data_IF_114271899586
#
_entry.id   IF_114271899586
#
_cell.length_a   1.000
_cell.length_b   1.000
_cell.length_c   1.000
_cell.angle_alpha   90.00
_cell.angle_beta   90.00
_cell.angle_gamma   90.00
#
_symmetry.space_group_name_H-M   'P 1'
#
loop_
_entity.id
_entity.type
_entity.pdbx_description
1 polymer ?
#
# COMPACT_ATOMS: atom_id res chain seq x y z
N UNK A 1 -20.10 -0.96 24.80
CA UNK A 1 -19.06 -1.60 25.25
C UNK A 1 -17.97 -2.41 23.93
N UNK A 2 -18.78 -2.85 22.83
CA UNK A 2 -18.06 -3.40 21.43
C UNK A 2 -17.37 -2.65 20.91
N UNK A 3 -17.47 -1.14 20.64
CA UNK A 3 -16.70 -0.56 19.89
C UNK A 3 -15.19 0.23 20.18
N UNK A 4 -15.57 -0.35 22.14
CA UNK A 4 -14.43 -0.24 22.51
C UNK A 4 -13.23 -1.05 22.76
N UNK A 5 -13.73 -2.25 22.36
CA UNK A 5 -13.01 -3.75 22.80
C UNK A 5 -12.59 -3.68 20.82
N UNK A 6 -13.25 -3.36 20.09
CA UNK A 6 -12.75 -3.16 18.46
C UNK A 6 -11.16 -2.33 18.33
N UNK A 7 -12.01 -1.07 18.84
CA UNK A 7 -10.93 -0.11 19.41
C UNK A 7 -9.44 -0.68 19.87
N UNK A 8 -9.57 -0.84 21.05
CA UNK A 8 -8.78 -1.84 21.64
C UNK A 8 -7.54 -3.21 20.82
N UNK A 9 -8.54 -3.97 20.07
CA UNK A 9 -7.62 -4.86 18.61
C UNK A 9 -6.94 -4.41 18.00
N UNK A 10 -6.85 -2.61 17.80
CA UNK A 10 -6.26 -1.77 16.65
C UNK A 10 -5.44 -1.39 17.66
N UNK A 11 -4.82 -1.23 18.40
CA UNK A 11 -3.69 -0.46 19.51
C UNK A 11 -1.94 -1.33 18.62
N UNK A 12 -2.61 -2.93 18.51
CA UNK A 12 -1.52 -3.58 18.41
C UNK A 12 -0.96 -3.20 16.53
N UNK A 13 -1.40 -2.72 16.00
CA UNK A 13 -1.49 -1.33 14.58
C UNK A 13 -0.67 -0.29 14.73
N UNK A 14 -0.73 0.26 15.43
CA UNK A 14 -0.42 1.93 15.82
C UNK A 14 0.99 2.29 15.02
N UNK A 15 2.07 1.13 15.16
CA UNK A 15 3.33 1.54 14.18
C UNK A 15 3.20 1.21 12.28
N UNK A 16 2.21 0.41 12.37
CA UNK A 16 1.79 0.25 10.79
C UNK A 16 0.92 2.10 10.05
N UNK A 17 -0.13 1.77 10.65
CA UNK A 17 -0.63 3.61 10.66
C UNK A 17 0.05 4.75 10.69
N UNK A 18 1.18 4.40 11.79
CA UNK A 18 2.43 5.97 11.67
C UNK A 18 3.50 5.50 10.40
N UNK A 19 3.75 4.22 9.88
CA UNK A 19 4.55 4.09 8.90
C UNK A 19 3.48 4.24 7.70
N UNK A 20 2.06 4.08 7.36
CA UNK A 20 1.02 4.72 6.69
C UNK A 20 0.84 6.30 6.23
N UNK A 21 0.83 6.74 7.13
CA UNK A 21 1.27 8.25 7.67
C UNK A 21 2.21 9.05 7.00
N UNK A 22 3.64 8.55 7.35
CA UNK A 22 4.64 8.54 6.67
C UNK A 22 5.07 8.79 5.68
N UNK A 23 5.03 7.57 5.20
CA UNK A 23 4.90 7.52 3.55
C UNK A 23 3.74 8.25 2.67
N UNK A 24 2.27 8.26 3.41
CA UNK A 24 1.73 8.87 2.78
C UNK A 24 1.96 10.74 2.66
N UNK A 25 2.74 10.95 3.59
CA UNK A 25 3.60 12.52 3.43
C UNK A 25 4.58 12.87 2.50
N UNK A 26 5.56 11.94 2.35
CA UNK A 26 6.71 12.00 1.68
C UNK A 26 5.85 11.57 -0.28
N UNK A 27 4.73 11.11 0.24
CA UNK A 27 4.06 10.87 -1.75
C UNK A 27 3.65 12.01 -1.71
N UNK A 28 2.98 13.18 -0.93
CA UNK A 28 2.49 14.15 -0.84
C UNK A 28 3.77 15.10 -1.23
N UNK A 29 4.69 15.46 -0.89
CA UNK A 29 6.36 15.97 -0.79
C UNK A 29 6.32 15.92 -2.17
N UNK A 30 6.75 14.66 -2.69
CA UNK A 30 6.68 14.76 -4.36
C UNK A 30 5.72 15.01 -4.83
N UNK A 31 4.40 15.05 -5.11
CA UNK A 31 3.60 16.01 -5.84
C UNK A 31 3.71 17.27 -5.46
N UNK A 32 4.12 17.49 -4.49
CA UNK A 32 4.07 19.23 -4.08
C UNK A 32 5.62 19.61 -5.16
N UNK A 33 6.34 18.45 -4.83
CA UNK A 33 7.46 19.50 -5.46
C UNK A 33 7.21 19.20 -7.12
N UNK A 34 6.50 18.04 -7.48
CA UNK A 34 6.29 17.93 -9.10
C UNK A 34 5.66 19.41 -9.46
N UNK A 35 4.35 19.42 -9.07
CA UNK A 35 3.70 21.07 -9.03
C UNK A 35 4.38 22.43 -9.15
N UNK A 36 5.29 21.98 -8.21
CA UNK A 36 6.18 23.27 -8.40
C UNK A 36 7.11 23.48 -9.39
N UNK A 37 7.30 22.00 -9.44
CA UNK A 37 8.76 22.18 -10.85
C UNK A 37 9.93 21.62 -10.47
N UNK A 38 9.89 21.77 -8.65
CA UNK A 38 11.15 21.16 -8.34
C UNK A 38 11.75 20.11 -8.39
N UNK A 39 13.15 20.23 -8.61
CA UNK A 39 14.50 19.10 -9.08
C UNK A 39 14.60 18.68 -7.86
N UNK A 40 15.10 18.99 -7.06
CA UNK A 40 15.55 18.51 -5.72
C UNK A 40 15.27 19.18 -4.43
N UNK A 41 15.75 18.51 -3.46
CA UNK A 41 15.02 19.04 -1.75
C UNK A 41 16.18 18.26 -1.12
N UNK A 42 16.68 19.03 0.33
CA UNK A 42 17.47 19.32 0.76
C UNK A 42 16.16 19.19 2.21
N UNK A 43 16.80 18.51 3.26
CA UNK A 43 16.18 18.23 4.22
C UNK A 43 16.73 17.73 5.35
N UNK A 44 16.86 18.52 6.57
CA UNK A 44 17.57 18.66 7.49
C UNK A 44 16.87 18.88 8.78
N UNK A 45 16.68 18.53 9.88
CA UNK A 45 16.16 18.09 11.47
C UNK A 45 14.57 19.55 11.37
N UNK A 46 15.50 20.90 11.19
CA UNK A 46 14.40 21.76 11.07
C UNK A 46 13.83 22.42 9.84
N UNK A 47 14.42 22.36 8.97
CA UNK A 47 13.66 22.91 7.56
C UNK A 47 13.68 22.19 6.09
N UNK A 48 13.14 21.95 5.68
CA UNK A 48 12.74 21.69 4.50
C UNK A 48 13.03 22.79 3.08
N UNK A 49 14.25 22.96 1.98
CA UNK A 49 14.48 23.75 1.34
C UNK A 49 14.51 22.63 0.06
N UNK A 50 13.42 23.19 -0.64
CA UNK A 50 12.78 23.24 -2.17
C UNK A 50 13.32 23.58 -3.07
N UNK A 51 13.95 23.48 -4.46
CA UNK A 51 15.31 23.60 -5.19
C UNK A 51 14.60 23.20 -6.67
N UNK A 52 14.44 24.61 -6.93
CA UNK A 52 13.37 24.63 -8.79
C UNK A 52 13.80 25.77 -9.03
N UNK A 53 13.04 26.49 -10.01
CA UNK A 53 13.64 27.78 -10.35
C UNK A 53 13.89 29.07 -9.52
N UNK A 54 13.00 28.39 -8.71
CA UNK A 54 13.30 29.60 -7.43
C UNK A 54 13.32 28.66 -6.01
N UNK A 55 14.47 28.77 -5.66
CA UNK A 55 14.46 27.92 -3.76
C UNK A 55 13.47 28.38 -3.14
N UNK A 56 12.73 27.97 -2.06
CA UNK A 56 12.07 27.73 -0.68
C UNK A 56 11.92 26.82 -0.10
N UNK A 57 12.77 27.51 1.41
CA UNK A 57 13.05 27.17 2.84
C UNK A 57 12.35 27.55 3.42
N UNK A 58 11.44 26.63 4.37
CA UNK A 58 10.21 26.63 6.06
C UNK A 58 10.54 25.54 6.50
N UNK A 59 10.31 25.26 7.83
CA UNK A 59 10.38 24.41 8.72
C UNK A 59 9.03 23.31 7.84
N UNK A 60 7.97 23.98 7.45
CA UNK A 60 6.85 23.45 7.30
C UNK A 60 6.48 23.59 5.81
N UNK A 61 5.96 22.63 5.37
CA UNK A 61 5.25 22.63 3.64
C UNK A 61 4.04 22.60 3.76
N UNK A 62 3.35 23.29 3.39
CA UNK A 62 1.57 23.40 2.88
C UNK A 62 1.80 23.31 1.62
N UNK A 63 1.02 21.73 1.24
CA UNK A 63 0.85 21.28 -0.31
C UNK A 63 -0.11 21.86 -0.47
N UNK A 64 -0.65 21.67 -1.85
CA UNK A 64 -1.74 22.34 -2.53
C UNK A 64 -3.18 21.93 -2.06
N UNK A 65 -3.15 20.51 -1.61
CA UNK A 65 -4.53 20.07 -0.53
C UNK A 65 -4.97 20.36 0.52
N UNK A 66 -3.64 21.15 1.31
CA UNK A 66 -4.01 21.66 2.97
C UNK A 66 -3.22 20.78 3.34
N UNK A 67 -3.13 19.96 2.88
CA UNK A 67 -1.84 18.89 4.23
C UNK A 67 -0.77 19.27 4.03
N UNK A 68 0.22 19.45 5.31
CA UNK A 68 1.01 20.13 6.16
C UNK A 68 2.18 18.81 6.55
N UNK A 69 3.41 19.11 5.96
CA UNK A 69 4.62 18.12 5.86
C UNK A 69 5.29 19.20 6.74
N UNK A 70 6.01 18.54 7.82
CA UNK A 70 6.96 19.31 8.90
C UNK A 70 8.25 18.93 8.48
N UNK A 71 9.70 19.44 9.02
CA UNK A 71 10.91 18.82 8.22
C UNK A 71 10.97 18.09 9.48
N UNK A 72 11.38 17.85 10.51
CA UNK A 72 11.70 16.66 11.63
C UNK A 72 10.98 15.56 11.21
N UNK A 73 9.79 15.19 10.78
CA UNK A 73 9.11 14.14 10.30
C UNK A 73 9.72 13.95 9.05
N UNK A 74 10.05 14.74 7.93
CA UNK A 74 10.52 14.31 6.86
C UNK A 74 11.66 13.88 6.91
N UNK A 75 12.86 14.54 7.32
CA UNK A 75 13.59 13.66 7.86
C UNK A 75 13.82 12.68 9.06
N UNK A 76 12.96 12.33 9.19
CA UNK A 76 12.99 11.08 10.15
C UNK A 76 12.76 9.91 8.87
N UNK A 77 11.65 10.14 8.70
CA UNK A 77 11.31 9.53 7.70
C UNK A 77 12.19 8.77 6.68
N UNK A 78 13.01 10.15 5.62
CA UNK A 78 14.12 9.81 4.82
C UNK A 78 15.19 8.92 5.75
N UNK A 79 15.40 9.50 6.68
CA UNK A 79 17.13 8.55 7.35
C UNK A 79 16.35 6.94 7.42
N UNK A 80 15.42 6.70 7.83
CA UNK A 80 14.55 5.30 7.98
C UNK A 80 14.78 4.62 6.09
N UNK A 81 14.42 5.83 5.17
CA UNK A 81 14.25 4.90 4.10
C UNK A 81 15.69 4.83 3.32
N UNK A 82 16.52 5.74 4.10
CA UNK A 82 18.15 5.73 3.09
C UNK A 82 18.69 4.89 3.86
N UNK A 83 18.61 4.45 4.99
CA UNK A 83 19.06 3.68 5.91
C UNK A 83 20.57 3.94 6.57
N UNK A 84 20.68 5.32 6.39
CA UNK A 84 21.72 5.73 6.75
C UNK A 84 21.47 7.24 7.68
N UNK A 85 22.28 7.65 8.99
CA UNK A 85 22.39 8.98 9.10
C UNK A 85 22.66 10.07 8.46
N UNK A 86 22.50 10.87 8.39
CA UNK A 86 23.43 12.20 8.23
C UNK A 86 22.52 13.25 9.02
N UNK A 87 23.28 14.45 8.80
CA UNK A 87 22.85 15.49 9.25
C UNK A 87 21.80 16.60 8.45
N UNK A 88 22.04 16.10 7.12
CA UNK A 88 20.97 16.91 6.06
C UNK A 88 20.99 15.24 4.97
N UNK A 89 19.46 15.57 4.39
CA UNK A 89 19.36 14.49 3.33
C UNK A 89 18.91 15.65 1.95
N UNK A 90 20.06 15.02 0.92
CA UNK A 90 19.58 15.90 -0.19
C UNK A 90 19.09 14.56 -1.15
N UNK A 91 17.94 15.16 -1.79
CA UNK A 91 17.25 13.97 -2.52
C UNK A 91 16.52 14.60 -4.10
N UNK A 92 16.91 13.85 -5.12
CA UNK A 92 16.12 14.40 -6.12
C UNK A 92 14.58 14.15 -6.11
N UNK A 93 13.99 14.52 -7.19
CA UNK A 93 12.50 14.13 -7.25
C UNK A 93 12.67 12.75 -7.84
N UNK A 94 13.41 12.24 -8.96
CA UNK A 94 13.35 10.99 -9.09
C UNK A 94 13.71 9.67 -8.06
N UNK A 95 15.00 10.04 -7.28
CA UNK A 95 14.84 9.59 -6.09
C UNK A 95 14.16 9.06 -4.85
N UNK A 96 13.27 10.54 -4.85
CA UNK A 96 12.15 10.40 -3.60
C UNK A 96 11.28 9.43 -4.31
N UNK A 97 10.89 9.16 -5.66
CA UNK A 97 9.62 8.68 -6.40
C UNK A 97 10.30 7.36 -6.54
N UNK A 98 11.42 7.11 -6.36
CA UNK A 98 12.23 5.51 -6.21
C UNK A 98 11.76 4.83 -4.26
N UNK A 99 12.23 6.22 -3.97
CA UNK A 99 12.19 5.84 -2.58
C UNK A 99 10.93 5.18 -2.10
N UNK A 100 9.71 6.15 -2.38
CA UNK A 100 8.47 6.31 -2.07
C UNK A 100 8.19 4.93 -2.79
N UNK A 101 7.92 4.38 -4.12
CA UNK A 101 7.71 2.83 -4.92
C UNK A 101 8.40 1.82 -3.91
N UNK A 102 9.54 2.07 -3.24
CA UNK A 102 10.05 0.82 -2.28
C UNK A 102 9.43 0.42 -1.45
N UNK A 103 9.31 1.45 -0.65
CA UNK A 103 8.26 1.58 0.30
C UNK A 103 7.04 1.51 0.27
N UNK A 104 6.63 1.67 -0.28
CA UNK A 104 5.10 1.26 -0.76
C UNK A 104 4.99 -0.51 -1.12
N UNK A 105 6.06 -0.65 -2.05
CA UNK A 105 6.35 -2.43 -2.18
C UNK A 105 6.64 -3.33 -0.92
N UNK A 106 7.43 -2.33 -0.05
CA UNK A 106 7.50 -3.18 1.28
C UNK A 106 6.29 -3.34 2.08
N UNK A 107 5.65 -1.89 2.01
CA UNK A 107 4.78 -2.27 2.93
C UNK A 107 3.79 -3.05 2.25
N UNK A 108 3.20 -3.19 1.41
CA UNK A 108 2.48 -4.15 0.97
C UNK A 108 3.03 -5.63 0.97
N UNK A 109 4.03 -6.07 0.64
CA UNK A 109 4.22 -7.37 1.15
C UNK A 109 4.61 -7.57 2.59
N UNK A 110 4.38 -6.94 3.34
CA UNK A 110 4.66 -6.66 4.29
C UNK A 110 3.69 -8.03 5.66
N UNK A 111 3.99 -8.42 6.65
CA UNK A 111 3.43 -9.37 7.02
C UNK A 111 2.20 -8.22 8.66
N UNK A 112 2.82 -6.99 8.93
CA UNK A 112 1.62 -5.90 9.79
C UNK A 112 0.89 -5.53 8.81
N UNK A 113 1.03 -5.27 7.92
CA UNK A 113 -0.62 -5.26 6.86
C UNK A 113 -1.46 -6.12 6.69
N UNK A 114 -0.65 -7.54 5.98
CA UNK A 114 -1.58 -9.15 6.92
C UNK A 114 -2.17 -9.29 7.94
N UNK A 115 -1.53 -9.05 9.17
CA UNK A 115 -1.97 -9.19 10.43
C UNK A 115 -3.26 -8.04 10.67
N UNK A 116 -2.90 -6.86 10.26
CA UNK A 116 -3.99 -5.70 10.00
C UNK A 116 -5.12 -6.27 9.21
N UNK A 117 -4.97 -6.69 8.19
CA UNK A 117 -5.92 -7.32 7.45
C UNK A 117 -6.74 -8.20 7.85
N UNK A 118 -6.13 -9.37 8.90
CA UNK A 118 -6.94 -10.20 9.78
C UNK A 118 -7.48 -9.40 11.11
N UNK A 119 -7.31 -8.57 11.77
CA UNK A 119 -7.64 -8.17 12.77
C UNK A 119 -8.81 -7.20 12.05
N UNK A 120 -9.17 -6.69 11.03
CA UNK A 120 -10.19 -5.82 10.49
C UNK A 120 -11.57 -7.14 9.80
N UNK A 121 -10.81 -7.93 9.16
CA UNK A 121 -11.40 -9.39 9.09
C UNK A 121 -12.02 -9.79 10.42
N UNK A 122 -11.75 -10.06 11.34
CA UNK A 122 -12.64 -10.75 12.91
C UNK A 122 -13.75 -9.44 13.37
N UNK A 123 -13.11 -8.14 13.13
CA UNK A 123 -13.87 -7.16 13.41
C UNK A 123 -14.97 -7.09 12.96
N UNK A 124 -15.00 -7.03 11.26
CA UNK A 124 -15.78 -7.03 10.81
C UNK A 124 -16.83 -8.47 10.89
N UNK A 125 -16.33 -9.31 11.14
CA UNK A 125 -17.18 -10.60 11.18
C UNK A 125 -17.99 -10.53 12.58
N UNK A 126 -17.24 -10.23 13.78
CA UNK A 126 -18.20 -10.17 14.98
C UNK A 126 -19.58 -9.52 14.96
N UNK A 127 -20.80 -10.24 14.92
CA UNK A 127 -22.30 -9.68 15.12
C UNK A 127 -22.16 -9.11 15.53
N UNK A 128 -22.54 -7.22 14.95
CA UNK A 128 -23.28 -5.86 15.96
C UNK A 128 -24.29 -6.68 16.47
N UNK A 129 -24.47 -6.73 17.70
CA UNK A 129 -25.83 -6.67 18.17
C UNK A 129 -26.36 -5.92 18.05
N UNK A 130 -27.76 -5.94 17.36
CA UNK A 130 -28.24 -4.70 16.90
C UNK A 130 -29.26 -4.98 18.28
N UNK A 131 -29.82 -4.09 19.37
CA UNK A 131 -30.28 -3.63 20.20
C UNK A 131 -31.38 -3.57 19.63
N UNK A 132 -32.36 -4.49 19.83
CA UNK A 132 -33.66 -4.45 19.71
C UNK A 132 -34.36 -5.68 21.04
N UNK A 133 -34.64 -5.08 21.77
CA UNK A 133 -35.56 -5.20 23.25
C UNK A 133 -36.86 -6.63 22.64
N UNK A 134 -36.25 -8.08 22.45
CA UNK A 134 -37.56 -8.78 22.00
C UNK A 134 -37.47 -9.91 23.02
N UNK A 135 -38.52 -10.06 23.80
CA UNK A 135 -38.75 -10.79 25.24
C UNK A 135 -38.05 -12.45 25.10
N UNK A 136 -37.68 -12.95 26.03
CA UNK A 136 -36.83 -14.71 26.18
C UNK A 136 -38.28 -15.49 25.90
N UNK A 137 -38.49 -16.02 24.28
CA UNK A 137 -39.07 -16.93 24.11
C UNK A 137 -38.84 -18.14 24.39
N UNK A 138 -38.83 -19.10 25.14
CA UNK A 138 -38.68 -20.51 25.50
C UNK A 138 -38.73 -21.35 24.26
N UNK A 139 -37.35 -21.57 23.37
CA UNK A 139 -37.40 -22.46 22.54
C UNK A 139 -36.29 -23.65 22.60
N UNK A 140 -35.73 -23.73 24.30
CA UNK A 140 -34.02 -24.45 23.87
C UNK A 140 -34.98 -25.94 24.91
N UNK A 141 -36.17 -26.30 24.54
CA UNK A 141 -36.39 -27.38 25.06
C UNK A 141 -37.24 -28.48 24.34
N UNK A 142 -37.05 -28.64 23.26
CA UNK A 142 -37.94 -29.24 22.40
C UNK A 142 -36.98 -29.94 21.17
N UNK A 143 -35.43 -29.30 20.93
CA UNK A 143 -34.50 -30.56 20.01
C UNK A 143 -33.89 -31.85 20.12
N UNK A 144 -33.63 -31.96 21.74
CA UNK A 144 -33.14 -32.76 22.47
C UNK A 144 -34.08 -34.95 22.70
N UNK A 145 -35.65 -34.51 21.98
CA UNK A 145 -36.12 -35.20 21.61
C UNK A 145 -36.64 -36.33 20.63
N UNK A 146 -35.95 -35.86 19.50
CA UNK A 146 -35.88 -36.27 18.23
C UNK A 146 -35.47 -37.05 17.50
N UNK A 147 -34.25 -37.07 18.50
CA UNK A 147 -32.40 -37.53 17.58
C UNK A 147 -32.27 -39.36 18.31
N UNK A 148 -33.25 -39.54 19.44
CA UNK A 148 -32.91 -40.77 19.44
C UNK A 148 -33.86 -42.25 18.71
N UNK A 149 -34.50 -42.24 17.87
CA UNK A 149 -35.30 -42.66 16.68
C UNK A 149 -35.07 -43.07 15.23
N UNK A 150 -33.94 -42.28 15.42
CA UNK A 150 -33.43 -42.38 13.55
C UNK A 150 -32.24 -43.20 13.02
N UNK A 151 -31.81 -44.01 14.21
CA UNK A 151 -31.02 -45.08 14.25
C UNK A 151 -30.99 -46.27 14.08
N UNK A 152 -31.81 -46.58 13.13
CA UNK A 152 -32.61 -47.76 12.58
C UNK A 152 -32.73 -48.51 11.87
N UNK A 153 -33.20 -47.99 10.64
CA UNK A 153 -33.32 -48.05 9.55
C UNK A 153 -32.82 -47.00 8.25
N UNK A 154 -31.81 -47.51 8.19
CA UNK A 154 -31.16 -47.82 6.64
C UNK A 154 -29.80 -47.76 6.61
N UNK A 155 -29.42 -49.06 7.03
CA UNK A 155 -28.50 -49.37 6.75
C UNK A 155 -28.63 -51.29 6.15
N UNK A 156 -29.08 -50.61 4.82
CA UNK A 156 -28.72 -52.25 3.88
C UNK A 156 -29.74 -51.26 2.28
N UNK A 157 -28.62 -50.52 1.51
CA UNK A 157 -28.82 -50.51 -0.16
C UNK A 157 -27.26 -49.99 -0.57
N UNK A 158 -26.02 -50.80 -0.48
CA UNK A 158 -26.05 -51.60 -1.94
C UNK A 158 -25.26 -50.74 -3.42
N UNK A 159 -24.60 -51.05 -3.45
CA UNK A 159 -23.90 -50.24 -4.98
C UNK A 159 -23.08 -49.31 -4.64
N UNK A 160 -21.67 -49.14 -4.77
CA UNK A 160 -21.02 -49.74 -5.65
C UNK A 160 -20.78 -48.96 -7.33
N UNK A 161 -20.12 -47.54 -7.79
CA UNK A 161 -19.39 -47.45 -8.99
C UNK A 161 -18.66 -46.05 -8.26
N UNK A 162 -17.24 -46.34 -8.01
CA UNK A 162 -15.81 -46.34 -8.27
C UNK A 162 -15.87 -46.17 -10.24
N UNK A 163 -14.93 -44.80 -9.97
CA UNK A 163 -14.32 -44.14 -11.35
C UNK A 163 -15.16 -43.87 -12.30
N UNK A 164 -14.30 -42.78 -12.89
CA UNK A 164 -13.43 -42.17 -13.14
C UNK A 164 -13.09 -40.77 -13.60
N UNK A 165 -12.20 -40.80 -13.03
CA UNK A 165 -11.31 -39.17 -13.19
C UNK A 165 -11.79 -38.94 -15.09
N UNK A 166 -11.51 -37.47 -15.40
CA UNK A 166 -11.23 -37.00 -16.72
C UNK A 166 -10.60 -35.76 -17.12
N UNK A 167 -9.31 -35.47 -16.92
CA UNK A 167 -8.53 -34.74 -17.12
C UNK A 167 -8.35 -33.64 -18.31
N UNK A 168 -7.50 -32.74 -18.34
CA UNK A 168 -7.64 -31.95 -19.79
C UNK A 168 -8.05 -31.15 -20.52
N UNK A 169 -7.98 -29.88 -20.58
CA UNK A 169 -7.26 -28.92 -21.84
C UNK A 169 -6.76 -27.84 -21.01
N UNK A 170 -5.70 -27.71 -20.99
CA UNK A 170 -4.63 -27.67 -22.25
C UNK A 170 -4.60 -26.22 -23.43
N UNK A 171 -3.63 -25.56 -22.95
CA UNK A 171 -2.37 -24.69 -23.86
C UNK A 171 -3.37 -23.32 -24.00
N UNK A 172 -2.42 -22.15 -23.52
CA UNK A 172 -1.55 -21.38 -24.50
C UNK A 172 -1.39 -21.33 -26.17
N UNK A 173 -1.09 -20.47 -27.12
CA UNK A 173 -0.93 -19.14 -26.59
C UNK A 173 -0.96 -18.36 -28.14
N UNK A 174 -0.88 -16.97 -27.78
CA UNK A 174 -0.56 -16.26 -29.15
C UNK A 174 0.45 -15.05 -28.24
N UNK A 175 1.56 -14.95 -28.16
CA UNK A 175 2.78 -13.74 -28.63
C UNK A 175 2.90 -13.46 -30.34
N UNK A 176 2.23 -12.63 -30.58
CA UNK A 176 2.19 -12.32 -31.49
C UNK A 176 3.22 -10.70 -32.02
N UNK A 177 4.87 -11.49 -32.36
CA UNK A 177 5.49 -10.26 -32.96
C UNK A 177 5.74 -8.73 -32.67
N UNK A 178 6.99 -8.77 -32.38
CA UNK A 178 8.17 -8.21 -33.06
C UNK A 178 8.65 -8.37 -34.24
N UNK A 179 8.14 -7.16 -34.90
CA UNK A 179 8.89 -6.49 -36.15
C UNK A 179 9.32 -5.04 -35.40
N UNK A 180 10.67 -5.36 -35.81
CA UNK A 180 11.58 -5.04 -36.99
C UNK A 180 11.31 -3.36 -38.01
N UNK A 181 12.59 -2.65 -37.46
CA UNK A 181 13.48 -2.54 -38.00
C UNK A 181 14.15 -1.09 -37.52
N UNK A 182 15.09 -0.51 -37.90
CA UNK A 182 15.83 0.46 -37.79
C UNK A 182 16.05 1.51 -38.83
N UNK A 183 16.22 2.88 -38.89
CA UNK A 183 16.96 3.57 -39.54
C UNK A 183 17.49 4.79 -38.99
N UNK A 184 18.80 5.08 -39.01
CA UNK A 184 19.45 6.07 -38.92
C UNK A 184 19.88 7.52 -39.73
N UNK A 185 19.84 8.79 -38.28
CA UNK A 185 20.08 9.95 -39.07
C UNK A 185 21.20 10.02 -38.60
N UNK A 186 22.07 10.14 -39.19
CA UNK A 186 23.81 10.34 -39.35
C UNK A 186 23.99 11.84 -39.44
N UNK A 187 24.39 12.71 -38.44
CA UNK A 187 25.46 14.00 -38.88
C UNK A 187 24.90 14.49 -40.13
N UNK A 188 24.97 16.08 -39.95
CA UNK A 188 25.19 17.11 -41.18
C UNK A 188 24.73 17.98 -39.87
N UNK A 189 25.97 19.16 -39.81
CA UNK A 189 26.33 20.51 -39.96
C UNK A 189 27.10 20.74 -38.58
N UNK A 190 28.70 20.44 -38.82
CA UNK A 190 29.51 21.00 -38.50
C UNK A 190 29.87 22.10 -39.25
N UNK A 191 29.53 22.90 -39.28
CA UNK A 191 30.13 24.80 -40.55
C UNK A 191 29.63 25.97 -39.48
N UNK A 192 30.26 26.64 -38.57
CA UNK A 192 30.27 28.16 -38.15
C UNK A 192 30.99 28.76 -37.55
N UNK A 193 32.19 28.59 -37.92
CA UNK A 193 33.78 29.06 -37.65
C UNK A 193 33.28 30.70 -37.97
N UNK A 194 33.44 31.48 -37.14
CA UNK A 194 33.55 33.00 -37.38
C UNK A 194 34.44 33.91 -36.11
N UNK A 195 35.44 33.82 -35.84
CA UNK A 195 37.05 34.80 -35.75
C UNK A 195 36.54 35.77 -35.17
N UNK A 196 37.21 35.87 -33.50
CA UNK A 196 37.22 36.84 -32.65
C UNK A 196 38.12 38.14 -33.33
N UNK A 197 37.75 39.13 -33.44
CA UNK A 197 38.60 40.33 -33.27
C UNK A 197 39.43 40.62 -31.76
N UNK A 198 40.88 41.31 -32.15
CA UNK A 198 41.72 41.67 -31.15
C UNK A 198 41.59 43.34 -31.29
#
# INVERSE_FOLDING_TARGET
MDTLKKAGTMLAHLDLFHSMLDLRRLLQLAAYMKERGDRAMLISAGEITLIGSESMTAPEVVTSKGETIDAATAYRVLGQLEGYEAPEYAVNREALAALNARAVAELEGSEALRAFGDTLARISAAPTDPAGPERPGTDRAERTAAERTASERATHDRASTERPARPRRSAEPEAVRTEDAPQPNAEASEAGENTPAA
#
